data_IF_224005361135
#
_entry.id   IF_224005361135
#
_cell.length_a   1.000
_cell.length_b   1.000
_cell.length_c   1.000
_cell.angle_alpha   90.00
_cell.angle_beta   90.00
_cell.angle_gamma   90.00
#
_symmetry.space_group_name_H-M   'P 1'
#
loop_
_entity.id
_entity.type
_entity.pdbx_description
1 polymer ?
#
# COMPACT_ATOMS: atom_id res chain seq x y z
N UNK A 1 -10.39 9.30 0.63
CA UNK A 1 -10.53 10.75 -0.45
C UNK A 1 -12.07 10.27 -0.76
N UNK A 2 -12.71 9.31 -1.31
CA UNK A 2 -13.59 8.68 -2.23
C UNK A 2 -14.84 9.61 -0.98
N UNK A 3 -14.55 9.37 0.10
CA UNK A 3 -15.55 10.00 1.67
C UNK A 3 -15.45 11.50 2.02
N UNK A 4 -14.76 11.59 1.42
CA UNK A 4 -14.67 13.57 1.86
C UNK A 4 -15.06 14.26 0.72
N UNK A 5 -15.29 13.41 -0.76
CA UNK A 5 -16.04 14.27 -2.06
C UNK A 5 -17.37 13.69 -1.64
N UNK A 6 -17.97 12.83 -1.49
CA UNK A 6 -19.31 12.73 -0.85
C UNK A 6 -19.50 13.20 -0.03
N UNK A 7 -18.71 13.46 1.37
CA UNK A 7 -19.16 14.59 2.23
C UNK A 7 -19.05 16.43 1.79
N UNK A 8 -18.12 16.56 0.94
CA UNK A 8 -18.66 17.29 0.02
C UNK A 8 -19.67 17.97 -0.42
N UNK A 9 -19.82 16.75 -1.30
CA UNK A 9 -21.33 16.98 -2.10
C UNK A 9 -22.31 16.92 -0.63
N UNK A 10 -22.81 16.24 -0.07
CA UNK A 10 -23.92 15.83 0.88
C UNK A 10 -23.72 17.29 1.72
N UNK A 11 -23.21 18.33 2.24
CA UNK A 11 -22.84 19.16 2.85
C UNK A 11 -22.76 18.74 4.61
N UNK A 12 -22.18 17.72 4.59
CA UNK A 12 -22.02 16.61 6.29
C UNK A 12 -21.28 15.64 6.44
N UNK A 13 -20.01 15.62 5.94
CA UNK A 13 -19.50 14.31 6.01
C UNK A 13 -17.68 14.81 7.50
N UNK A 14 -18.07 13.96 7.84
CA UNK A 14 -16.36 14.42 8.71
C UNK A 14 -14.81 13.29 7.58
N UNK A 15 -14.31 14.39 7.46
CA UNK A 15 -13.00 14.78 6.94
C UNK A 15 -12.99 13.24 7.29
N UNK A 16 -12.28 12.56 5.93
CA UNK A 16 -10.85 11.31 6.64
C UNK A 16 -9.07 12.52 5.57
N UNK A 17 -8.06 11.84 6.57
CA UNK A 17 -6.96 12.46 5.95
C UNK A 17 -6.36 10.73 6.12
N UNK A 18 -5.43 10.81 4.61
CA UNK A 18 -4.39 9.05 4.80
C UNK A 18 -3.19 9.72 5.53
N UNK A 19 -2.92 9.14 6.17
CA UNK A 19 -2.30 8.96 7.06
C UNK A 19 -0.46 9.07 6.78
N UNK A 20 0.02 8.53 5.33
CA UNK A 20 0.96 8.52 4.84
C UNK A 20 1.76 7.24 5.13
N UNK A 21 0.78 5.97 5.24
CA UNK A 21 1.66 5.20 5.94
C UNK A 21 1.38 4.38 4.09
N UNK A 22 2.32 3.58 3.60
CA UNK A 22 2.37 2.76 2.16
C UNK A 22 3.13 1.48 2.55
N UNK A 23 2.98 0.76 1.63
CA UNK A 23 3.52 -0.41 1.04
C UNK A 23 3.74 -1.16 -0.13
N UNK A 24 4.93 -1.65 -0.86
CA UNK A 24 5.07 -1.77 -1.90
C UNK A 24 5.68 -3.80 -2.22
N UNK A 25 5.59 -4.27 -2.80
CA UNK A 25 6.52 -5.21 -3.14
C UNK A 25 7.37 -4.97 -4.32
N UNK A 26 8.62 -5.27 -4.28
CA UNK A 26 9.77 -4.94 -5.83
C UNK A 26 10.16 -6.39 -6.08
N UNK A 27 10.16 -6.96 -7.96
CA UNK A 27 10.70 -7.81 -7.37
C UNK A 27 11.70 -8.07 -7.99
N UNK A 28 13.16 -8.70 -7.42
CA UNK A 28 14.43 -8.57 -8.07
C UNK A 28 14.85 -9.59 -9.27
N UNK A 29 13.89 -10.60 -9.41
CA UNK A 29 14.37 -11.46 -10.30
C UNK A 29 14.55 -12.66 -9.38
N UNK A 30 14.79 -14.21 -9.96
CA UNK A 30 15.44 -15.56 -9.56
C UNK A 30 14.21 -15.70 -8.55
N UNK A 31 12.66 -15.53 -8.78
CA UNK A 31 11.75 -15.91 -8.08
C UNK A 31 11.51 -14.82 -6.53
N UNK A 32 12.08 -13.88 -6.84
CA UNK A 32 11.94 -13.10 -5.23
C UNK A 32 11.37 -11.95 -5.40
N UNK A 33 11.06 -11.06 -4.27
CA UNK A 33 10.86 -10.27 -4.08
C UNK A 33 10.82 -9.30 -3.04
N UNK A 34 11.28 -8.19 -2.65
CA UNK A 34 11.65 -7.35 -1.25
C UNK A 34 10.29 -6.57 -1.04
N UNK A 35 10.20 -6.26 0.39
CA UNK A 35 8.98 -5.86 0.48
C UNK A 35 9.42 -4.25 1.12
N UNK A 36 9.21 -3.61 0.84
CA UNK A 36 9.24 -2.32 1.51
C UNK A 36 7.68 -1.48 1.92
N UNK A 37 7.24 -0.89 2.92
CA UNK A 37 6.94 -0.43 4.38
C UNK A 37 7.73 1.21 4.34
N UNK A 38 6.49 1.99 4.49
CA UNK A 38 7.24 3.05 5.59
C UNK A 38 5.67 4.03 5.83
N UNK A 39 5.90 5.43 6.64
CA UNK A 39 5.44 6.77 6.68
C UNK A 39 6.44 7.91 5.73
N UNK A 40 5.55 8.01 4.91
CA UNK A 40 6.19 8.86 4.15
C UNK A 40 5.47 10.56 4.60
N UNK A 41 4.73 10.96 5.57
CA UNK A 41 4.57 12.22 6.40
C UNK A 41 5.40 12.19 7.76
N UNK A 42 6.41 11.15 7.64
CA UNK A 42 7.56 11.42 8.94
C UNK A 42 8.25 12.84 8.92
N UNK A 43 8.76 13.41 9.75
CA UNK A 43 9.90 14.57 9.58
C UNK A 43 10.87 13.93 10.11
N UNK A 44 12.21 14.12 9.86
CA UNK A 44 12.81 15.30 8.86
C UNK A 44 12.72 14.92 7.12
N UNK A 45 12.48 13.40 7.41
CA UNK A 45 12.56 12.65 6.19
C UNK A 45 11.52 11.22 6.44
N UNK A 46 11.13 10.60 5.20
CA UNK A 46 10.27 9.43 5.71
C UNK A 46 10.66 8.31 6.12
N UNK A 47 9.79 7.87 6.90
CA UNK A 47 10.45 6.44 7.44
C UNK A 47 10.17 5.18 6.79
N UNK A 48 11.41 4.95 6.09
CA UNK A 48 11.12 3.66 5.28
C UNK A 48 12.03 2.05 5.83
N UNK A 49 10.87 1.15 5.79
CA UNK A 49 11.68 0.11 5.98
C UNK A 49 12.36 -1.44 5.38
N UNK A 50 13.17 -1.80 4.63
CA UNK A 50 13.07 -2.47 3.71
C UNK A 50 13.24 -4.55 3.74
N UNK A 51 12.99 -5.41 3.43
CA UNK A 51 13.18 -6.34 3.65
C UNK A 51 13.78 -7.12 2.93
N UNK A 52 14.91 -7.57 3.14
CA UNK A 52 15.49 -8.29 1.88
C UNK A 52 14.30 -9.17 0.80
N UNK A 53 15.11 -9.36 -0.67
CA UNK A 53 14.06 -10.24 -1.82
C UNK A 53 14.02 -11.95 -0.93
N UNK A 54 12.91 -12.29 -0.80
CA UNK A 54 12.61 -13.53 -0.99
C UNK A 54 11.68 -14.20 -1.08
N UNK A 55 11.47 -15.86 -1.52
CA UNK A 55 10.69 -16.35 -2.18
C UNK A 55 9.32 -16.33 -1.54
N UNK A 56 9.40 -15.71 -0.32
CA UNK A 56 7.73 -15.65 0.45
C UNK A 56 7.19 -14.64 -0.18
N UNK A 57 7.93 -13.27 0.02
CA UNK A 57 7.39 -11.86 -0.67
C UNK A 57 6.95 -12.15 -2.02
N UNK A 58 7.60 -12.91 -2.68
CA UNK A 58 7.21 -12.97 -4.27
C UNK A 58 5.72 -13.86 -3.88
N UNK A 59 5.30 -14.92 -3.03
CA UNK A 59 4.59 -15.69 -3.37
C UNK A 59 3.27 -14.93 -2.16
N UNK A 60 3.64 -13.95 -1.53
CA UNK A 60 2.23 -13.18 -0.92
C UNK A 60 1.91 -12.04 -2.06
N UNK A 61 2.81 -11.04 -2.55
CA UNK A 61 2.40 -9.94 -3.86
C UNK A 61 1.73 -10.87 -4.66
N UNK A 62 2.08 -12.05 -5.28
CA UNK A 62 0.81 -13.00 -5.98
C UNK A 62 -0.34 -13.27 -5.63
N UNK A 63 -0.55 -13.36 -3.97
CA UNK A 63 -1.26 -13.85 -3.69
C UNK A 63 -2.03 -12.37 -3.73
N UNK A 64 -2.08 -11.49 -3.03
CA UNK A 64 -2.67 -10.01 -3.05
C UNK A 64 -3.05 -10.10 -4.35
N UNK A 65 -2.40 -10.21 -5.37
CA UNK A 65 -2.35 -9.63 -6.90
C UNK A 65 -3.87 -10.24 -7.06
N UNK A 66 -3.58 -11.67 -7.48
CA UNK A 66 -4.82 -12.70 -7.53
C UNK A 66 -6.38 -12.42 -6.58
N UNK A 67 -5.96 -12.12 -5.30
CA UNK A 67 -7.38 -11.64 -4.12
C UNK A 67 -8.10 -10.64 -5.14
N UNK A 68 -6.98 -9.63 -5.16
CA UNK A 68 -7.51 -7.92 -6.02
C UNK A 68 -8.58 -8.64 -7.35
N UNK A 69 -7.85 -9.33 -8.04
CA UNK A 69 -8.43 -9.54 -9.55
C UNK A 69 -9.48 -10.56 -9.37
N UNK A 70 -10.07 -10.98 -8.54
CA UNK A 70 -10.93 -12.14 -8.23
C UNK A 70 -11.91 -11.23 -7.39
N UNK A 71 -11.54 -9.96 -6.82
CA UNK A 71 -12.59 -9.27 -6.39
C UNK A 71 -13.47 -8.02 -7.56
N UNK A 72 -12.89 -8.04 -8.61
CA UNK A 72 -13.29 -7.04 -9.51
C UNK A 72 -14.11 -8.37 -10.84
N UNK A 73 -14.45 -9.44 -10.50
CA UNK A 73 -14.82 -10.19 -11.44
C UNK A 73 -16.19 -10.85 -10.27
#
# INVERSE_FOLDING_TARGET
MARNIAGEILAGANTSKFNGDGSCYLETGDEMAAYGSGNFYSYPAPRVYMEPPSKRFLKERREIERDRLEALV
#
